data_IF_065842026975
#
_entry.id   IF_065842026975
#
_cell.length_a   1.000
_cell.length_b   1.000
_cell.length_c   1.000
_cell.angle_alpha   90.00
_cell.angle_beta   90.00
_cell.angle_gamma   90.00
#
_symmetry.space_group_name_H-M   'P 1'
#
loop_
_entity.id
_entity.type
_entity.pdbx_description
1 polymer ?
#
# COMPACT_ATOMS: atom_id res chain seq x y z
N UNK A 1 -11.55 -22.26 22.61
CA UNK A 1 -11.46 -22.60 21.17
C UNK A 1 -11.45 -21.30 20.29
N UNK A 2 -10.95 -20.41 19.85
CA UNK A 2 -11.21 -19.00 19.45
C UNK A 2 -11.87 -19.24 18.17
N UNK A 3 -12.82 -17.73 18.03
CA UNK A 3 -13.16 -18.07 16.25
C UNK A 3 -12.84 -17.24 15.75
N UNK A 4 -12.69 -17.51 14.29
CA UNK A 4 -12.12 -16.52 13.50
C UNK A 4 -13.15 -14.79 13.59
N UNK A 5 -13.95 -15.08 13.71
CA UNK A 5 -14.85 -13.68 14.49
C UNK A 5 -14.07 -12.85 15.58
N UNK A 6 -13.04 -13.97 16.20
CA UNK A 6 -12.70 -13.50 17.36
C UNK A 6 -11.22 -12.94 17.05
N UNK A 7 -10.39 -12.93 15.71
CA UNK A 7 -9.55 -12.61 15.44
C UNK A 7 -9.10 -11.15 15.41
N UNK A 8 -10.08 -10.38 15.68
CA UNK A 8 -10.08 -8.77 15.91
C UNK A 8 -9.91 -8.57 17.11
N UNK A 9 -10.17 -9.25 18.10
CA UNK A 9 -9.82 -9.15 19.52
C UNK A 9 -8.49 -8.70 20.36
N UNK A 10 -7.30 -9.14 19.24
CA UNK A 10 -5.97 -8.24 19.63
C UNK A 10 -5.95 -7.34 19.38
N UNK A 11 -6.60 -6.57 17.80
CA UNK A 11 -6.57 -4.71 18.33
C UNK A 11 -7.34 -3.97 18.95
N UNK A 12 -8.37 -4.91 19.56
CA UNK A 12 -9.47 -4.46 19.82
C UNK A 12 -9.33 -3.98 22.00
N UNK A 13 -8.28 -5.26 22.40
CA UNK A 13 -7.64 -5.01 23.45
C UNK A 13 -6.89 -5.41 23.82
N UNK A 14 -5.85 -4.07 24.15
CA UNK A 14 -3.95 -4.43 23.78
C UNK A 14 -3.33 -4.37 24.86
N UNK A 15 -3.89 -5.28 25.65
CA UNK A 15 -3.13 -6.44 26.86
C UNK A 15 -3.91 -7.67 27.17
N UNK A 16 -3.87 -8.39 25.95
CA UNK A 16 -4.08 -9.88 25.98
C UNK A 16 -2.92 -10.50 26.19
N UNK A 17 -2.93 -11.49 26.97
CA UNK A 17 -1.82 -12.66 27.43
C UNK A 17 -1.02 -13.34 26.12
N UNK A 18 -0.05 -13.36 26.51
CA UNK A 18 1.14 -13.74 24.73
C UNK A 18 0.80 -15.08 24.07
N UNK A 19 0.41 -15.96 24.67
CA UNK A 19 -0.44 -16.84 24.58
C UNK A 19 -1.99 -16.87 23.20
N UNK A 20 -2.82 -16.07 23.77
CA UNK A 20 -3.86 -16.10 23.33
C UNK A 20 -3.26 -14.40 22.13
N UNK A 21 -2.76 -13.66 22.30
CA UNK A 21 -1.80 -12.73 21.31
C UNK A 21 -1.08 -13.67 19.95
N UNK A 22 -0.86 -14.52 20.26
CA UNK A 22 -0.12 -15.38 19.74
C UNK A 22 -0.71 -16.33 18.61
N UNK A 23 -2.21 -16.59 19.72
CA UNK A 23 -3.14 -17.60 18.82
C UNK A 23 -4.31 -16.67 17.85
N UNK A 24 -3.84 -15.03 17.95
CA UNK A 24 -4.88 -14.52 17.70
C UNK A 24 -3.93 -14.27 16.09
N UNK A 25 -3.00 -14.08 16.48
CA UNK A 25 -1.68 -13.52 15.21
C UNK A 25 -2.05 -15.17 14.16
N UNK A 26 -2.00 -15.92 14.65
CA UNK A 26 -1.88 -17.53 13.84
C UNK A 26 -2.96 -16.93 13.32
N UNK A 27 -4.70 -16.81 13.89
CA UNK A 27 -5.88 -17.03 13.32
C UNK A 27 -5.90 -15.44 12.22
N UNK A 28 -5.29 -14.53 12.61
CA UNK A 28 -5.36 -13.68 11.40
C UNK A 28 -4.45 -13.46 10.21
N UNK A 29 -3.16 -14.27 10.29
CA UNK A 29 -2.98 -14.97 9.16
C UNK A 29 -2.75 -15.60 8.57
N UNK A 30 -3.88 -16.74 9.28
CA UNK A 30 -4.83 -17.60 8.08
C UNK A 30 -6.16 -16.85 7.77
N UNK A 31 -6.77 -15.90 8.60
CA UNK A 31 -7.83 -15.16 8.34
C UNK A 31 -7.48 -13.97 7.15
N UNK A 32 -6.42 -13.37 6.47
CA UNK A 32 -6.09 -12.15 5.93
C UNK A 32 -7.26 -11.98 4.74
N UNK A 33 -7.63 -12.97 4.62
CA UNK A 33 -8.78 -13.31 3.37
C UNK A 33 -9.80 -13.90 4.34
N UNK A 34 -10.91 -13.62 4.79
CA UNK A 34 -12.63 -14.09 5.14
C UNK A 34 -12.07 -15.55 3.76
N UNK A 35 -12.77 -16.45 5.07
CA UNK A 35 -13.12 -17.86 4.43
C UNK A 35 -14.38 -18.41 3.67
N UNK A 36 -14.47 -17.44 2.71
CA UNK A 36 -15.00 -17.92 0.99
C UNK A 36 -14.11 -17.83 0.88
N UNK A 37 -13.52 -19.09 -0.36
CA UNK A 37 -12.68 -19.70 -1.19
C UNK A 37 -12.77 -18.36 -2.74
N UNK A 38 -13.35 -17.19 -2.67
CA UNK A 38 -12.91 -16.01 -3.52
C UNK A 38 -11.64 -16.91 -4.49
N UNK A 39 -11.93 -16.65 -5.37
CA UNK A 39 -11.01 -16.81 -6.79
C UNK A 39 -10.60 -15.29 -7.21
N UNK A 40 -9.25 -15.15 -7.07
CA UNK A 40 -8.24 -13.96 -7.44
C UNK A 40 -9.12 -13.36 -8.75
N UNK A 41 -9.41 -12.00 -8.31
CA UNK A 41 -9.75 -11.12 -9.33
C UNK A 41 -8.94 -10.72 -10.68
N UNK A 42 -7.61 -11.23 -10.45
CA UNK A 42 -7.00 -10.97 -11.89
C UNK A 42 -6.84 -12.59 -12.57
N UNK A 43 -7.09 -13.37 -12.05
CA UNK A 43 -6.58 -15.06 -12.23
C UNK A 43 -7.39 -15.89 -11.36
N UNK A 44 -8.74 -16.20 -12.48
CA UNK A 44 -9.58 -16.92 -12.04
C UNK A 44 -9.78 -18.01 -11.99
N UNK A 45 -8.72 -18.77 -12.10
CA UNK A 45 -8.97 -20.05 -11.84
C UNK A 45 -7.70 -20.14 -10.24
N UNK A 46 -7.11 -19.24 -9.66
CA UNK A 46 -6.40 -19.40 -8.49
C UNK A 46 -6.84 -18.64 -7.38
N UNK A 47 -7.50 -19.47 -5.92
CA UNK A 47 -8.14 -19.30 -5.09
C UNK A 47 -7.10 -17.64 -4.34
N UNK A 48 -7.98 -17.17 -3.91
CA UNK A 48 -7.99 -15.67 -3.11
C UNK A 48 -6.93 -15.75 -1.83
N UNK A 49 -6.02 -16.94 -1.74
CA UNK A 49 -5.21 -16.58 -0.18
C UNK A 49 -3.99 -15.48 -0.35
N UNK A 50 -4.16 -15.24 1.36
CA UNK A 50 -2.71 -14.19 1.80
C UNK A 50 -1.55 -14.87 0.83
N UNK A 51 -1.05 -15.91 1.09
CA UNK A 51 0.18 -16.24 0.03
C UNK A 51 0.03 -16.16 -2.18
N UNK A 52 -0.90 -16.27 -2.24
CA UNK A 52 -1.10 -15.93 -3.95
C UNK A 52 -1.27 -14.37 -3.92
N UNK A 53 -1.81 -13.45 -2.83
CA UNK A 53 -1.89 -12.05 -3.48
C UNK A 53 -0.58 -11.64 -2.87
N UNK A 54 0.46 -12.31 -1.65
CA UNK A 54 1.31 -11.36 -1.84
C UNK A 54 2.67 -12.14 -2.59
N UNK A 55 2.21 -13.23 -2.65
CA UNK A 55 3.98 -13.82 -3.54
C UNK A 55 3.75 -14.54 -5.05
N UNK A 56 2.30 -14.66 -5.63
CA UNK A 56 2.32 -14.88 -6.55
C UNK A 56 1.42 -14.11 -7.86
N UNK A 57 0.24 -13.25 -7.16
CA UNK A 57 -0.28 -11.88 -7.76
C UNK A 57 0.55 -11.18 -8.20
N UNK A 58 0.99 -11.37 -9.61
CA UNK A 58 2.20 -10.28 -10.34
C UNK A 58 0.81 -9.34 -10.90
N UNK A 59 0.13 -9.24 -11.49
CA UNK A 59 -1.37 -8.27 -11.10
C UNK A 59 -1.43 -7.55 -9.96
N UNK A 60 -1.74 -7.90 -9.28
CA UNK A 60 -2.22 -7.16 -7.93
C UNK A 60 -0.82 -6.32 -7.61
N UNK A 61 -0.06 -7.44 -7.37
CA UNK A 61 1.49 -6.07 -7.03
C UNK A 61 1.60 -5.43 -7.65
N UNK A 62 1.86 -5.49 -9.06
CA UNK A 62 1.96 -4.51 -9.80
C UNK A 62 0.50 -3.30 -10.25
N UNK A 63 -0.48 -3.87 -10.20
CA UNK A 63 -1.59 -3.24 -9.93
C UNK A 63 -1.72 -2.06 -8.32
N UNK A 64 -1.84 -2.44 -8.11
CA UNK A 64 -1.38 -1.49 -6.48
C UNK A 64 -0.33 -1.05 -6.18
N UNK A 65 0.86 -1.37 -6.98
CA UNK A 65 2.29 -0.71 -6.36
C UNK A 65 1.92 0.89 -7.68
N UNK A 66 1.40 0.27 -8.88
CA UNK A 66 1.07 1.15 -10.02
C UNK A 66 0.07 2.36 -9.61
N UNK A 67 -0.79 2.04 -9.19
CA UNK A 67 -2.03 2.90 -8.01
C UNK A 67 -1.26 3.73 -7.34
N UNK A 68 -0.97 3.24 -6.34
CA UNK A 68 -0.31 4.03 -5.25
C UNK A 68 0.75 4.84 -5.75
N UNK A 69 1.50 5.03 -7.01
CA UNK A 69 2.51 5.46 -7.17
C UNK A 69 1.79 6.75 -7.47
N UNK A 70 1.08 6.28 -8.76
CA UNK A 70 -0.03 7.69 -9.75
C UNK A 70 -0.70 8.43 -9.14
N UNK A 71 -1.18 7.82 -7.31
CA UNK A 71 -1.49 9.01 -6.43
C UNK A 71 -0.96 9.69 -5.67
N UNK A 72 0.63 8.89 -5.56
CA UNK A 72 1.59 10.18 -5.08
C UNK A 72 1.26 11.10 -6.13
N UNK A 73 1.53 10.36 -7.12
CA UNK A 73 2.09 12.10 -8.04
C UNK A 73 1.47 13.14 -8.46
N UNK A 74 0.06 12.24 -8.48
CA UNK A 74 -1.25 13.18 -8.39
C UNK A 74 -1.20 14.02 -7.24
N UNK A 75 -1.05 13.85 -6.24
CA UNK A 75 -1.20 14.50 -5.05
C UNK A 75 0.35 15.81 -5.32
N UNK A 76 1.42 15.39 -5.25
CA UNK A 76 2.56 16.30 -5.44
C UNK A 76 2.34 17.06 -6.56
N UNK A 77 1.46 16.45 -8.06
CA UNK A 77 1.17 17.57 -8.39
C UNK A 77 0.09 18.45 -8.49
N UNK A 78 -0.50 18.09 -7.72
CA UNK A 78 -1.92 19.41 -6.59
C UNK A 78 -0.82 20.15 -5.78
N UNK A 79 -0.31 19.45 -4.93
CA UNK A 79 0.84 20.88 -4.38
C UNK A 79 1.44 21.61 -4.94
N UNK A 80 1.80 21.14 -5.80
CA UNK A 80 2.81 22.48 -7.09
C UNK A 80 1.99 23.73 -7.42
N UNK A 81 0.42 23.06 -7.93
CA UNK A 81 -0.22 23.98 -8.01
C UNK A 81 -0.94 24.73 -7.70
N UNK A 82 -0.88 24.41 -6.30
CA UNK A 82 -1.61 25.28 -5.28
C UNK A 82 -0.36 26.10 -4.99
N UNK A 83 0.94 25.81 -4.55
CA UNK A 83 1.45 27.09 -4.19
C UNK A 83 1.98 28.00 -5.53
N UNK A 84 1.41 27.71 -6.45
CA UNK A 84 2.23 28.18 -7.96
C UNK A 84 3.73 27.79 -8.35
N UNK A 85 3.98 26.87 -8.16
CA UNK A 85 5.58 26.42 -8.32
C UNK A 85 5.72 25.72 -9.81
N UNK A 86 3.94 25.28 -10.21
CA UNK A 86 4.18 24.77 -11.67
C UNK A 86 2.58 25.32 -12.47
N UNK A 87 3.03 25.84 -13.60
CA UNK A 87 2.08 26.65 -14.70
C UNK A 87 1.05 25.30 -15.37
N UNK A 88 1.64 24.40 -15.27
CA UNK A 88 1.20 22.96 -16.36
C UNK A 88 0.28 22.42 -15.29
N UNK A 89 -1.45 22.78 -15.54
CA UNK A 89 -2.44 21.93 -15.03
C UNK A 89 -2.35 20.38 -15.59
N UNK A 90 -1.24 19.57 -16.70
CA UNK A 90 -1.44 18.49 -17.33
C UNK A 90 -0.25 17.39 -16.51
N UNK A 91 -1.21 16.45 -15.84
CA UNK A 91 -0.40 15.71 -14.67
C UNK A 91 0.48 14.99 -15.79
N UNK A 92 0.55 14.77 -17.20
CA UNK A 92 1.28 13.87 -17.61
C UNK A 92 2.88 14.48 -18.13
N UNK A 93 2.71 16.12 -17.79
CA UNK A 93 3.98 16.64 -18.02
C UNK A 93 4.41 16.93 -16.63
N UNK A 94 4.42 16.37 -15.58
CA UNK A 94 4.68 16.91 -14.48
C UNK A 94 5.90 15.92 -14.27
N UNK A 95 7.16 16.59 -14.16
CA UNK A 95 8.49 15.80 -13.82
C UNK A 95 8.36 15.85 -12.42
N UNK A 96 8.93 15.15 -11.89
CA UNK A 96 9.31 15.05 -10.13
C UNK A 96 10.80 15.55 -10.47
N UNK A 97 10.92 16.61 -9.69
CA UNK A 97 12.30 17.73 -9.43
C UNK A 97 12.67 17.30 -8.17
N UNK A 98 14.01 17.42 -7.67
CA UNK A 98 14.64 17.24 -6.53
C UNK A 98 14.78 18.43 -5.78
N UNK A 99 14.56 19.46 -6.03
CA UNK A 99 14.15 20.55 -5.51
C UNK A 99 12.74 21.56 -6.50
N UNK A 100 12.20 22.15 -6.14
CA UNK A 100 11.39 22.77 -6.40
C UNK A 100 11.09 23.70 -5.02
N UNK A 101 11.27 25.13 -5.86
CA UNK A 101 11.27 26.46 -4.71
C UNK A 101 10.54 27.82 -5.63
N UNK A 102 9.57 28.63 -4.81
CA UNK A 102 9.79 29.83 -4.77
C UNK A 102 9.53 30.76 -3.63
N UNK A 103 10.03 31.97 -3.51
CA UNK A 103 10.06 33.04 -2.57
C UNK A 103 9.34 32.28 -1.00
N UNK A 104 8.70 31.43 -0.93
CA UNK A 104 7.73 31.63 -0.01
C UNK A 104 7.65 29.82 0.42
N UNK A 105 8.10 28.90 -0.26
CA UNK A 105 8.03 27.44 -0.43
C UNK A 105 8.71 26.64 -0.57
N UNK A 106 9.42 25.56 -0.75
CA UNK A 106 9.94 24.82 -1.16
C UNK A 106 9.76 23.57 -0.82
N UNK A 107 9.28 22.77 -2.15
CA UNK A 107 9.23 20.97 -1.64
C UNK A 107 10.54 20.54 -2.03
N UNK A 108 11.69 19.66 -0.96
CA UNK A 108 12.63 18.96 -1.53
C UNK A 108 12.24 16.77 -1.32
N UNK A 109 13.24 16.61 -2.37
CA UNK A 109 13.15 15.19 -1.54
C UNK A 109 14.24 14.79 -0.86
N UNK A 110 13.80 14.05 0.46
CA UNK A 110 14.51 13.98 1.52
C UNK A 110 15.77 12.82 1.44
N UNK A 111 15.03 11.87 1.07
CA UNK A 111 15.82 10.56 0.80
C UNK A 111 15.50 10.10 -0.25
N UNK A 112 15.92 9.26 -0.99
CA UNK A 112 15.92 8.35 -2.00
C UNK A 112 16.07 6.81 -1.72
N UNK A 113 15.04 5.65 -1.71
CA UNK A 113 15.16 4.37 -0.94
C UNK A 113 15.73 4.03 -2.37
N UNK A 114 16.63 3.72 -2.32
CA UNK A 114 18.14 2.86 -3.32
C UNK A 114 17.13 1.53 -3.33
N UNK A 115 17.15 1.14 -4.56
CA UNK A 115 16.55 -0.49 -4.66
C UNK A 115 17.67 -1.06 -5.53
N UNK A 116 18.48 -1.97 -4.98
CA UNK A 116 19.00 -2.74 -5.72
C UNK A 116 18.82 -3.61 -6.80
N UNK A 117 18.31 -3.12 -7.36
CA UNK A 117 17.53 -3.93 -8.81
C UNK A 117 18.61 -3.96 -9.88
N UNK A 118 19.43 -5.15 -9.85
CA UNK A 118 20.05 -5.09 -11.09
C UNK A 118 19.67 -5.56 -12.38
N UNK A 119 19.11 -4.53 -13.63
CA UNK A 119 18.80 -4.91 -14.40
C UNK A 119 19.54 -5.95 -15.22
#
# INVERSE_FOLDING_TARGET
MFSIKDSSLSLRNGNNRNQNEAAFCFLQDGNGFIGETTKCPHYMETAKTVDHLVTKCDRMLSFDYTRRHNEVVRCIHQACLSYNLKSSKIIKKHSVQEVISNDKIEIRVNTRIKIDFKI
#
